data_IF_621029986927
#
_entry.id   IF_621029986927
#
_cell.length_a   1.000
_cell.length_b   1.000
_cell.length_c   1.000
_cell.angle_alpha   90.00
_cell.angle_beta   90.00
_cell.angle_gamma   90.00
#
_symmetry.space_group_name_H-M   'P 1'
#
loop_
_entity.id
_entity.type
_entity.pdbx_description
1 polymer ?
#
# COMPACT_ATOMS: atom_id res chain seq x y z
N UNK A 1 22.39 4.89 -100.51
CA UNK A 1 23.25 5.91 -99.79
C UNK A 1 22.01 6.42 -99.01
N UNK A 2 22.47 6.44 -97.12
CA UNK A 2 21.86 7.32 -96.31
C UNK A 2 21.01 5.99 -95.44
N UNK A 3 21.58 5.88 -94.07
CA UNK A 3 21.59 6.25 -93.20
C UNK A 3 20.51 6.14 -92.54
N UNK A 4 19.85 5.55 -91.60
CA UNK A 4 19.19 5.84 -90.64
C UNK A 4 19.35 5.11 -89.37
N UNK A 5 19.30 5.91 -88.03
CA UNK A 5 20.09 5.81 -86.98
C UNK A 5 19.20 5.14 -85.80
N UNK A 6 19.77 4.53 -85.43
CA UNK A 6 19.27 3.92 -84.02
C UNK A 6 18.77 4.44 -82.96
N UNK A 7 17.50 4.34 -82.62
CA UNK A 7 16.62 4.50 -81.35
C UNK A 7 16.17 3.72 -80.15
N UNK A 8 17.35 3.27 -79.64
CA UNK A 8 16.94 2.02 -78.45
C UNK A 8 18.25 1.82 -77.57
N UNK A 9 18.15 2.37 -76.13
CA UNK A 9 18.49 2.79 -74.87
C UNK A 9 18.08 4.35 -74.33
N UNK A 10 16.92 4.21 -73.97
CA UNK A 10 16.55 4.95 -72.49
C UNK A 10 15.37 4.65 -71.84
N UNK A 11 15.66 3.41 -71.39
CA UNK A 11 14.14 2.69 -70.53
C UNK A 11 14.51 1.81 -69.54
N UNK A 12 15.70 2.37 -68.84
CA UNK A 12 16.48 1.20 -67.50
C UNK A 12 16.88 1.85 -66.34
N UNK A 13 16.33 2.71 -65.99
CA UNK A 13 17.02 3.36 -64.81
C UNK A 13 16.19 3.85 -63.89
N UNK A 14 14.75 4.18 -63.53
CA UNK A 14 14.24 4.37 -62.65
C UNK A 14 13.32 3.58 -61.94
N UNK A 15 13.42 1.96 -61.96
CA UNK A 15 12.46 1.20 -60.94
C UNK A 15 13.36 1.02 -59.97
N UNK A 16 14.26 0.69 -59.45
CA UNK A 16 15.51 0.05 -58.62
C UNK A 16 15.73 1.21 -57.45
N UNK A 17 15.36 2.24 -57.38
CA UNK A 17 15.19 3.17 -56.19
C UNK A 17 14.11 3.26 -55.93
N UNK A 18 12.90 3.04 -56.23
CA UNK A 18 11.57 3.16 -55.43
C UNK A 18 11.55 2.16 -54.65
N UNK A 19 11.70 0.75 -54.63
CA UNK A 19 11.93 -0.69 -53.94
C UNK A 19 12.88 -0.50 -52.63
N UNK A 20 13.76 -0.05 -52.74
CA UNK A 20 14.77 0.41 -51.97
C UNK A 20 14.48 1.31 -50.48
N UNK A 21 13.81 2.60 -50.73
CA UNK A 21 12.95 3.47 -49.80
C UNK A 21 11.81 2.95 -49.08
N UNK A 22 11.04 1.74 -50.16
CA UNK A 22 9.82 1.33 -49.32
C UNK A 22 10.62 0.16 -47.88
N UNK A 23 11.56 -0.33 -48.13
CA UNK A 23 12.44 -1.75 -46.95
C UNK A 23 12.91 -0.60 -45.96
N UNK A 24 13.56 0.74 -46.19
CA UNK A 24 13.57 1.78 -45.05
C UNK A 24 12.62 1.89 -44.50
N UNK A 25 11.59 2.76 -44.93
CA UNK A 25 10.48 2.93 -44.11
C UNK A 25 9.50 2.03 -43.48
N UNK A 26 9.94 0.49 -43.71
CA UNK A 26 9.21 -0.48 -42.80
C UNK A 26 10.28 -0.80 -41.90
N UNK A 27 11.34 -0.66 -42.01
CA UNK A 27 12.41 -1.05 -40.85
C UNK A 27 12.80 0.30 -39.83
N UNK A 28 12.28 1.25 -40.41
CA UNK A 28 12.90 2.55 -39.51
C UNK A 28 11.42 2.45 -38.59
N UNK A 29 10.14 2.28 -39.29
CA UNK A 29 8.74 1.77 -38.66
C UNK A 29 8.49 0.43 -37.69
N UNK A 30 9.38 -0.19 -37.64
CA UNK A 30 9.45 -1.38 -37.22
C UNK A 30 10.21 -1.13 -36.02
N UNK A 31 11.40 -0.54 -36.11
CA UNK A 31 12.19 -0.05 -35.28
C UNK A 31 11.97 0.73 -34.07
N UNK A 32 10.60 1.55 -34.44
CA UNK A 32 10.12 2.39 -33.61
C UNK A 32 9.38 2.00 -32.75
N UNK A 33 8.37 0.71 -33.02
CA UNK A 33 7.86 0.09 -31.86
C UNK A 33 8.28 -0.79 -30.85
N UNK A 34 9.77 -0.48 -30.71
CA UNK A 34 10.24 -1.32 -29.70
C UNK A 34 10.84 -0.87 -28.36
N UNK A 35 10.19 0.44 -28.43
CA UNK A 35 10.40 1.59 -27.22
C UNK A 35 9.36 1.25 -26.35
N UNK A 36 8.73 0.97 -26.85
CA UNK A 36 6.90 -0.24 -25.64
C UNK A 36 7.66 -0.39 -24.22
N UNK A 37 7.82 0.75 -23.53
CA UNK A 37 7.28 0.22 -22.52
C UNK A 37 7.80 -0.61 -21.22
N UNK A 38 9.06 -0.34 -20.78
CA UNK A 38 9.25 -1.63 -19.83
C UNK A 38 8.38 -0.17 -18.60
N UNK A 39 7.77 -0.15 -18.15
CA UNK A 39 7.22 0.25 -16.88
C UNK A 39 7.20 -0.62 -16.33
N UNK A 40 8.69 -0.54 -15.58
CA UNK A 40 9.32 -0.92 -14.00
C UNK A 40 8.03 0.13 -13.17
N UNK A 41 7.23 -0.92 -12.96
CA UNK A 41 6.56 -1.22 -11.35
C UNK A 41 7.22 -0.63 -10.16
N UNK A 42 7.49 0.70 -10.35
CA UNK A 42 8.41 1.12 -9.16
C UNK A 42 7.02 0.58 -7.77
N UNK A 43 7.20 -0.04 -7.28
CA UNK A 43 6.83 -0.57 -6.16
C UNK A 43 7.42 0.67 -4.89
N UNK A 44 6.40 1.64 -4.98
CA UNK A 44 6.74 2.90 -4.36
C UNK A 44 7.32 1.96 -2.76
N UNK A 45 8.00 2.00 -2.67
CA UNK A 45 9.00 1.72 -1.19
C UNK A 45 8.49 3.08 0.05
N UNK A 46 6.88 2.60 0.53
CA UNK A 46 6.02 3.41 0.76
C UNK A 46 7.01 3.72 2.32
N UNK A 47 7.86 4.63 2.86
CA UNK A 47 8.07 4.67 3.98
C UNK A 47 7.05 4.68 5.12
N UNK A 48 5.68 4.96 5.06
CA UNK A 48 4.40 4.76 5.40
C UNK A 48 3.83 3.03 6.45
N UNK A 49 3.62 2.93 7.34
CA UNK A 49 3.50 1.94 8.05
C UNK A 49 2.78 1.06 7.64
N UNK A 50 2.40 -0.17 6.91
CA UNK A 50 0.96 -0.85 7.06
C UNK A 50 1.01 -1.79 8.15
N UNK A 51 -0.39 -1.65 8.20
CA UNK A 51 -0.93 -2.97 9.50
C UNK A 51 -2.18 -3.99 8.66
N UNK A 52 -2.22 -5.03 9.50
CA UNK A 52 -3.14 -5.80 8.85
C UNK A 52 -4.23 -6.46 10.24
N UNK A 53 -5.22 -6.49 10.46
CA UNK A 53 -5.86 -7.75 11.48
C UNK A 53 -5.33 -8.80 11.73
N UNK A 54 -5.57 -9.08 12.81
CA UNK A 54 -4.98 -10.68 13.26
C UNK A 54 -5.90 -11.16 13.71
N UNK A 55 -6.26 -10.98 15.13
CA UNK A 55 -7.24 -11.35 15.73
C UNK A 55 -7.55 -10.15 17.07
N UNK A 56 -9.08 -10.94 17.32
CA UNK A 56 -9.78 -9.95 18.57
C UNK A 56 -9.89 -10.90 19.17
N UNK A 57 -9.96 -10.50 21.10
CA UNK A 57 -10.39 -11.70 21.81
C UNK A 57 -10.17 -11.16 23.39
N UNK A 58 -11.93 -11.70 24.10
CA UNK A 58 -12.62 -12.76 23.76
C UNK A 58 -13.76 -12.27 22.85
N UNK A 59 -14.44 -13.05 22.09
CA UNK A 59 -15.38 -12.99 20.91
C UNK A 59 -16.80 -12.19 22.24
N UNK A 60 -16.84 -12.90 23.40
CA UNK A 60 -17.52 -12.03 24.32
C UNK A 60 -17.12 -11.39 24.99
N UNK A 61 -17.66 -10.36 25.84
CA UNK A 61 -16.50 -9.24 26.92
C UNK A 61 -17.89 -8.89 28.64
N UNK A 62 -17.46 -9.66 29.55
CA UNK A 62 -18.65 -8.82 30.28
C UNK A 62 -17.86 -7.45 30.85
N UNK A 63 -18.66 -6.12 30.64
CA UNK A 63 -18.67 -5.28 30.91
C UNK A 63 -18.05 -4.85 32.40
N UNK A 64 -16.76 -3.93 32.20
CA UNK A 64 -15.80 -3.58 33.39
C UNK A 64 -15.28 -4.70 34.29
N UNK A 65 -15.23 -5.76 33.52
CA UNK A 65 -14.43 -7.20 34.03
C UNK A 65 -14.03 -7.54 33.22
N UNK A 66 -13.63 -7.83 31.99
CA UNK A 66 -12.90 -8.18 30.88
C UNK A 66 -12.12 -7.05 30.32
N UNK A 67 -11.03 -7.84 30.05
CA UNK A 67 -10.20 -6.90 28.58
C UNK A 67 -10.02 -7.14 27.13
N UNK A 68 -10.24 -6.60 26.50
CA UNK A 68 -10.45 -7.45 25.17
C UNK A 68 -8.57 -6.43 24.84
N UNK A 69 -8.18 -7.79 23.78
CA UNK A 69 -7.06 -7.69 23.40
C UNK A 69 -7.28 -7.87 22.10
N UNK A 70 -6.98 -7.20 21.08
CA UNK A 70 -6.54 -6.94 19.45
C UNK A 70 -4.85 -7.30 18.89
N UNK A 71 -5.22 -8.21 18.39
CA UNK A 71 -4.03 -8.23 17.86
C UNK A 71 -3.64 -7.68 16.07
N UNK A 72 -2.58 -7.08 16.02
CA UNK A 72 -2.35 -6.70 14.27
C UNK A 72 -1.32 -6.80 14.03
N UNK A 73 -0.88 -7.07 12.92
CA UNK A 73 0.81 -7.11 12.01
C UNK A 73 0.92 -5.58 11.66
N UNK A 74 2.55 -5.70 11.61
CA UNK A 74 2.70 -4.40 11.18
C UNK A 74 4.12 -4.74 10.05
N UNK A 75 4.32 -3.60 9.60
CA UNK A 75 5.36 -3.85 8.18
C UNK A 75 5.45 -2.33 8.02
N UNK A 76 6.65 -1.97 8.13
CA UNK A 76 7.53 -0.76 8.18
C UNK A 76 8.63 -0.64 7.41
N UNK A 77 8.85 -0.45 6.41
CA UNK A 77 9.77 -0.41 5.59
C UNK A 77 11.13 0.81 5.90
N UNK A 78 11.03 1.48 7.09
CA UNK A 78 12.19 2.46 6.91
C UNK A 78 12.00 2.57 9.01
N UNK A 79 11.40 1.99 9.32
CA UNK A 79 12.05 1.24 10.89
C UNK A 79 11.72 1.57 11.23
N UNK A 80 11.37 3.48 11.41
CA UNK A 80 10.43 4.30 12.06
C UNK A 80 9.32 4.06 13.26
N UNK A 81 8.55 3.17 12.98
CA UNK A 81 7.48 2.75 14.07
C UNK A 81 7.59 2.60 15.58
N UNK A 82 6.80 3.24 16.32
CA UNK A 82 6.94 3.50 17.70
C UNK A 82 7.98 4.08 18.05
N UNK A 83 8.09 4.84 19.27
CA UNK A 83 8.56 5.70 19.79
C UNK A 83 8.96 6.24 21.55
N UNK A 84 9.53 6.75 22.04
CA UNK A 84 10.02 6.30 23.11
C UNK A 84 9.81 7.34 24.55
N UNK A 85 9.24 8.43 23.96
CA UNK A 85 8.82 10.17 24.78
C UNK A 85 6.97 8.99 25.33
N UNK A 86 7.10 9.47 26.47
CA UNK A 86 6.25 8.61 27.05
C UNK A 86 4.64 8.97 26.76
N UNK A 87 4.96 10.85 26.11
CA UNK A 87 3.56 11.41 26.16
C UNK A 87 3.13 11.12 24.82
N UNK A 88 3.61 10.59 24.02
CA UNK A 88 3.62 10.58 22.62
C UNK A 88 2.41 9.21 22.36
N UNK A 89 1.57 9.34 21.73
CA UNK A 89 0.22 8.53 21.16
C UNK A 89 0.22 8.07 20.00
N UNK A 90 0.64 7.02 19.47
CA UNK A 90 0.93 6.55 17.99
C UNK A 90 0.20 5.32 17.35
N UNK A 91 -0.56 4.81 18.25
CA UNK A 91 -1.53 3.84 18.31
C UNK A 91 -3.25 4.98 18.86
N UNK A 92 -3.83 4.73 17.56
CA UNK A 92 -5.45 5.11 17.37
C UNK A 92 -6.56 4.09 16.99
N UNK A 93 -7.29 3.92 18.56
CA UNK A 93 -8.43 2.61 18.47
C UNK A 93 -9.52 3.48 18.13
N UNK A 94 -10.55 3.38 17.34
CA UNK A 94 -12.13 4.16 17.87
C UNK A 94 -13.30 2.98 17.71
N UNK A 95 -13.92 3.56 19.00
CA UNK A 95 -14.97 2.51 18.96
C UNK A 95 -16.38 2.76 17.98
N UNK A 96 -16.67 2.15 17.67
CA UNK A 96 -17.76 2.11 16.13
C UNK A 96 -19.32 2.31 17.10
N UNK A 97 -19.09 2.43 18.27
CA UNK A 97 -20.49 2.36 19.15
C UNK A 97 -21.09 3.90 19.54
N UNK A 98 -19.81 4.71 19.74
CA UNK A 98 -19.65 6.04 20.34
C UNK A 98 -18.81 7.06 19.66
N UNK A 99 -17.81 6.50 19.03
CA UNK A 99 -16.51 7.25 18.30
C UNK A 99 -15.68 7.54 19.02
N UNK A 100 -15.61 7.39 20.49
CA UNK A 100 -14.56 7.17 21.29
C UNK A 100 -13.51 6.70 20.59
N UNK A 101 -12.30 7.68 21.29
CA UNK A 101 -10.66 7.06 20.58
C UNK A 101 -9.60 6.83 21.80
N UNK A 102 -9.49 5.39 22.01
CA UNK A 102 -8.31 5.68 22.60
C UNK A 102 -7.12 5.05 22.29
N UNK A 103 -6.17 6.30 22.54
CA UNK A 103 -4.92 6.38 22.31
C UNK A 103 -4.00 5.66 23.18
N UNK A 104 -2.95 5.44 22.40
CA UNK A 104 -1.90 4.20 22.84
C UNK A 104 -0.22 4.88 22.58
N UNK A 105 0.56 4.37 22.99
CA UNK A 105 2.10 4.32 22.69
C UNK A 105 2.71 2.78 22.27
N UNK A 106 2.90 2.70 21.33
CA UNK A 106 3.87 2.03 20.88
C UNK A 106 5.37 1.94 20.85
N UNK A 107 5.81 1.26 21.74
CA UNK A 107 7.57 1.80 22.20
C UNK A 107 8.35 1.68 21.45
N UNK A 108 9.30 2.20 20.94
CA UNK A 108 10.01 2.14 19.95
C UNK A 108 10.52 1.04 19.48
N UNK A 109 10.33 0.21 18.01
CA UNK A 109 11.08 -0.97 17.68
C UNK A 109 12.22 -0.75 17.12
N UNK A 110 12.72 0.34 16.81
CA UNK A 110 13.75 0.37 16.22
C UNK A 110 14.68 1.53 15.91
N UNK A 111 15.76 1.49 16.23
CA UNK A 111 17.24 2.64 17.02
C UNK A 111 16.71 3.63 16.27
N UNK A 112 16.83 4.69 16.90
CA UNK A 112 16.78 5.91 15.91
C UNK A 112 17.79 6.24 15.12
N UNK A 113 16.94 6.96 13.51
CA UNK A 113 17.97 6.77 12.24
C UNK A 113 18.62 5.67 11.83
N UNK A 114 17.75 4.33 12.19
CA UNK A 114 18.27 3.48 11.92
C UNK A 114 17.17 3.46 10.31
N UNK A 115 17.12 3.26 9.34
CA UNK A 115 16.61 2.39 8.23
C UNK A 115 16.49 1.22 7.67
N UNK A 116 15.69 0.25 9.08
CA UNK A 116 15.49 -1.28 8.82
C UNK A 116 14.15 -1.64 8.17
N UNK A 117 14.21 -2.19 7.44
CA UNK A 117 12.64 -3.08 7.46
C UNK A 117 12.44 -3.84 8.26
N UNK A 118 11.16 -3.32 9.32
CA UNK A 118 10.70 -3.91 10.72
C UNK A 118 9.23 -4.63 10.13
N UNK A 119 8.69 -5.28 10.79
CA UNK A 119 7.72 -6.26 11.20
C UNK A 119 7.58 -7.12 11.90
N UNK A 120 6.42 -7.69 12.34
CA UNK A 120 6.33 -8.44 13.79
C UNK A 120 4.24 -8.19 13.82
N UNK A 121 4.39 -8.54 14.73
CA UNK A 121 2.36 -8.33 15.29
C UNK A 121 2.83 -7.87 16.52
N UNK A 122 1.54 -6.82 17.67
CA UNK A 122 1.67 -5.87 18.13
C UNK A 122 -0.23 -6.60 19.12
N UNK A 123 -0.05 -6.29 20.01
CA UNK A 123 -1.06 -6.19 21.07
C UNK A 123 -1.85 -5.06 21.36
N UNK A 124 -2.79 -4.49 21.16
CA UNK A 124 -3.58 -3.37 22.18
C UNK A 124 -4.74 -4.02 23.09
N UNK A 125 -4.37 -3.67 24.52
CA UNK A 125 -5.28 -4.10 25.40
C UNK A 125 -6.49 -2.75 25.44
N UNK A 126 -7.85 -2.96 25.40
CA UNK A 126 -9.13 -2.15 25.99
C UNK A 126 -9.42 -2.51 27.26
N UNK A 127 -9.29 -1.52 28.29
CA UNK A 127 -10.06 -2.06 29.60
C UNK A 127 -10.91 -1.07 29.76
N UNK A 128 -11.75 -1.92 30.57
CA UNK A 128 -13.38 -1.14 31.10
C UNK A 128 -14.31 -0.62 29.91
N UNK A 129 -14.26 -1.25 29.01
CA UNK A 129 -15.66 -1.60 28.11
C UNK A 129 -17.00 -1.80 28.86
N UNK A 130 -17.81 -0.45 28.30
CA UNK A 130 -19.19 -0.67 28.97
C UNK A 130 -19.86 -0.68 27.67
N UNK A 131 -21.31 -1.48 27.97
CA UNK A 131 -22.47 -0.90 27.33
C UNK A 131 -22.99 0.44 27.18
N UNK A 132 -23.04 0.73 26.35
CA UNK A 132 -23.62 2.53 25.75
C UNK A 132 -24.71 2.95 25.34
N UNK A 133 -25.75 1.41 25.15
CA UNK A 133 -27.04 1.80 24.76
C UNK A 133 -27.94 1.62 26.04
N UNK A 134 -27.77 0.74 27.36
CA UNK A 134 -28.12 0.18 28.19
C UNK A 134 -28.80 -1.10 28.40
N UNK A 135 -28.48 -1.55 26.93
CA UNK A 135 -29.41 -2.98 26.50
C UNK A 135 -28.25 -4.07 27.62
N UNK A 136 -28.91 -5.19 27.62
CA UNK A 136 -28.32 -6.49 28.10
C UNK A 136 -26.94 -6.74 27.59
N UNK A 137 -26.65 -6.60 26.11
CA UNK A 137 -25.70 -7.09 25.63
C UNK A 137 -25.62 -5.91 24.44
N UNK A 138 -24.46 -5.87 23.76
CA UNK A 138 -23.82 -4.82 22.86
C UNK A 138 -23.00 -5.44 21.72
N UNK A 139 -22.75 -5.29 20.49
CA UNK A 139 -21.91 -5.53 19.30
C UNK A 139 -21.16 -4.15 19.37
N UNK A 140 -19.95 -4.90 19.19
CA UNK A 140 -18.82 -3.80 19.09
C UNK A 140 -17.81 -4.22 17.85
N UNK A 141 -17.03 -3.37 16.71
CA UNK A 141 -15.80 -3.49 16.39
C UNK A 141 -15.31 -1.95 16.66
N UNK A 142 -14.10 -2.48 16.56
CA UNK A 142 -12.94 -0.93 16.73
C UNK A 142 -12.01 -0.98 15.06
N UNK A 143 -12.04 0.12 15.04
CA UNK A 143 -11.21 0.75 13.60
C UNK A 143 -9.83 1.40 14.34
N UNK A 144 -8.59 0.77 13.47
CA UNK A 144 -7.47 1.21 14.37
C UNK A 144 -6.52 1.81 12.88
N UNK A 145 -5.66 2.99 13.58
CA UNK A 145 -4.56 2.84 12.54
C UNK A 145 -3.17 3.63 13.66
N UNK A 146 -2.16 3.63 13.05
CA UNK A 146 -0.76 3.98 13.66
C UNK A 146 -0.21 5.17 13.07
N UNK A 147 0.80 6.05 13.60
CA UNK A 147 1.57 6.99 12.88
C UNK A 147 3.04 6.60 13.67
N UNK A 148 3.98 6.91 12.31
CA UNK A 148 5.35 6.49 12.70
C UNK A 148 5.86 8.03 13.21
N UNK A 149 7.50 7.63 13.20
CA UNK A 149 7.85 8.95 13.99
C UNK A 149 8.02 10.19 13.24
N UNK A 150 8.48 10.61 11.35
CA UNK A 150 8.30 11.12 10.49
C UNK A 150 6.64 11.52 10.21
N UNK A 151 5.51 10.65 11.28
CA UNK A 151 3.99 11.26 11.19
C UNK A 151 3.32 10.87 10.11
N UNK A 152 3.93 9.90 9.46
CA UNK A 152 3.39 9.16 8.43
C UNK A 152 1.94 8.44 8.90
N UNK A 153 1.13 8.46 8.20
CA UNK A 153 -0.74 7.32 8.74
C UNK A 153 -0.37 6.53 8.18
N UNK A 154 -0.98 5.25 8.70
CA UNK A 154 -0.99 3.71 8.07
C UNK A 154 -2.09 3.82 7.23
N UNK A 155 -2.76 2.53 6.72
CA UNK A 155 -3.83 2.29 6.35
C UNK A 155 -4.91 1.69 7.76
N UNK A 156 -5.84 1.79 7.44
CA UNK A 156 -6.66 1.72 8.97
C UNK A 156 -7.78 0.38 8.61
N UNK A 157 -7.50 -0.14 9.70
CA UNK A 157 -8.17 -1.70 9.91
C UNK A 157 -9.30 -2.00 10.91
N UNK A 158 -10.37 -2.57 10.31
CA UNK A 158 -11.51 -2.62 11.15
C UNK A 158 -11.17 -3.93 11.50
N UNK A 159 -11.32 -4.26 12.94
CA UNK A 159 -11.67 -5.75 14.24
C UNK A 159 -13.00 -6.12 13.28
N UNK A 160 -13.19 -7.99 13.82
CA UNK A 160 -14.33 -8.19 13.61
C UNK A 160 -15.10 -7.86 15.13
N UNK A 161 -16.36 -8.04 14.94
CA UNK A 161 -17.68 -7.89 16.19
C UNK A 161 -16.98 -8.36 16.63
N UNK A 162 -17.43 -8.16 18.44
CA UNK A 162 -17.68 -9.14 19.85
C UNK A 162 -18.52 -8.77 20.14
N UNK A 163 -19.27 -9.20 21.56
CA UNK A 163 -20.23 -8.60 21.97
C UNK A 163 -20.05 -8.61 23.63
N UNK A 164 -20.28 -7.46 23.62
CA UNK A 164 -20.05 -6.65 25.07
C UNK A 164 -21.89 -7.34 26.27
N UNK A 165 -21.56 -8.08 27.39
CA UNK A 165 -22.49 -8.14 28.14
C UNK A 165 -22.51 -7.73 29.40
N UNK A 166 -23.24 -7.46 30.27
CA UNK A 166 -24.31 -7.03 31.47
C UNK A 166 -22.97 -8.12 32.44
#
# INVERSE_FOLDING_TARGET
>A
MRKGANAANVFHSHCSHMFVGWHYLLFVVFLSTMIASCKKDKTESTTTPQITFVSISPSSAVEYVNSITITFSYDDLDGDLGQNDPNANNLFITDSRNNVVYSYRISQLAPDGSTIHIKGNLNAEIKNTAITDGSSSQSVTYSLYVKDRAGNTSNTITTSAITITK
#
